data_IF_817268426653
#
_entry.id   IF_817268426653
#
_cell.length_a   1.000
_cell.length_b   1.000
_cell.length_c   1.000
_cell.angle_alpha   90.00
_cell.angle_beta   90.00
_cell.angle_gamma   90.00
#
_symmetry.space_group_name_H-M   'P 1'
#
loop_
_entity.id
_entity.type
_entity.pdbx_description
1 polymer ?
#
# COMPACT_ATOMS: atom_id res chain seq x y z
N UNK A 1 26.63 -3.19 24.95
CA UNK A 1 25.24 -2.58 24.99
C UNK A 1 24.19 -2.99 24.16
N UNK A 2 23.27 -3.35 24.54
CA UNK A 2 22.50 -4.29 23.74
C UNK A 2 21.91 -3.23 22.33
N UNK A 3 21.40 -3.16 21.54
CA UNK A 3 20.93 -2.34 20.14
C UNK A 3 19.44 -1.83 20.96
N UNK A 4 19.48 -1.19 21.76
CA UNK A 4 18.24 -0.68 21.98
C UNK A 4 17.50 0.78 21.50
N UNK A 5 18.46 1.24 20.81
CA UNK A 5 17.85 2.66 19.94
C UNK A 5 17.23 1.57 18.68
N UNK A 6 17.50 0.57 17.55
CA UNK A 6 16.76 -0.06 16.55
C UNK A 6 15.72 -0.35 17.22
N UNK A 7 15.50 -0.90 18.31
CA UNK A 7 14.54 -2.02 19.00
C UNK A 7 13.09 -0.56 19.30
N UNK A 8 13.61 0.08 19.98
CA UNK A 8 13.12 1.09 20.27
C UNK A 8 12.58 1.69 18.96
N UNK A 9 13.07 2.12 17.97
CA UNK A 9 12.65 2.44 16.27
C UNK A 9 11.48 1.56 15.82
N UNK A 10 11.75 0.33 16.22
CA UNK A 10 10.88 -0.70 15.54
C UNK A 10 9.70 -0.98 16.23
N UNK A 11 9.72 -0.92 17.53
CA UNK A 11 8.44 -0.58 18.63
C UNK A 11 7.82 0.48 17.57
N UNK A 12 8.07 1.79 17.61
CA UNK A 12 7.31 3.09 17.22
C UNK A 12 7.05 2.85 16.27
N UNK A 13 7.65 2.13 15.09
CA UNK A 13 6.71 1.96 14.01
C UNK A 13 6.00 0.90 13.58
N UNK A 14 6.12 0.19 14.61
CA UNK A 14 4.98 -1.24 14.89
C UNK A 14 3.83 -0.16 15.60
N UNK A 15 3.75 0.88 16.32
CA UNK A 15 2.78 1.42 17.04
C UNK A 15 1.77 2.59 16.87
N UNK A 16 2.28 2.94 15.32
CA UNK A 16 2.05 3.89 14.28
C UNK A 16 0.95 3.37 13.60
N UNK A 17 -0.57 3.74 13.45
CA UNK A 17 -1.13 2.90 12.69
C UNK A 17 -0.80 3.81 11.55
N UNK A 18 -0.44 2.53 10.16
CA UNK A 18 0.14 2.45 8.57
C UNK A 18 -1.02 3.32 7.94
N UNK A 19 -2.45 4.06 8.38
CA UNK A 19 -3.32 4.78 8.16
C UNK A 19 -2.44 6.23 8.41
N UNK A 20 -2.07 6.36 9.19
CA UNK A 20 -1.70 7.78 9.54
C UNK A 20 -0.38 8.87 8.62
N UNK A 21 0.72 7.64 8.74
CA UNK A 21 1.95 7.53 7.64
C UNK A 21 1.03 7.43 6.17
N UNK A 22 0.88 6.15 5.95
CA UNK A 22 0.66 6.03 4.32
C UNK A 22 -0.79 7.13 3.56
N UNK A 23 -1.74 6.88 4.19
CA UNK A 23 -2.69 8.08 3.41
C UNK A 23 -2.04 9.21 3.04
N UNK A 24 -1.00 10.08 4.17
CA UNK A 24 -0.46 11.54 3.73
C UNK A 24 0.36 11.30 2.65
N UNK A 25 1.39 10.27 2.85
CA UNK A 25 1.87 9.59 1.72
C UNK A 25 1.16 9.31 0.20
N UNK A 26 0.09 8.41 0.37
CA UNK A 26 -0.27 8.17 -0.84
C UNK A 26 -1.42 9.64 -1.37
N UNK A 27 -1.70 10.00 -0.44
CA UNK A 27 -2.16 11.15 -0.94
C UNK A 27 -1.35 12.38 -1.82
N UNK A 28 -0.02 12.62 -1.24
CA UNK A 28 1.28 13.30 -1.87
C UNK A 28 1.85 12.78 -2.88
N UNK A 29 2.24 11.05 -3.10
CA UNK A 29 2.64 10.39 -4.43
C UNK A 29 1.36 10.69 -5.51
N UNK A 30 0.08 10.94 -4.97
CA UNK A 30 -0.67 11.34 -5.71
C UNK A 30 -1.01 12.65 -6.31
N UNK A 31 -0.50 13.57 -5.60
CA UNK A 31 -0.51 14.75 -6.23
C UNK A 31 0.33 15.06 -6.87
N UNK A 32 1.71 14.78 -6.23
CA UNK A 32 3.07 14.71 -7.52
C UNK A 32 2.81 14.21 -8.80
N UNK A 33 2.02 12.91 -8.71
CA UNK A 33 1.91 12.27 -10.04
C UNK A 33 0.73 13.15 -10.50
N UNK A 34 -0.05 13.57 -10.41
CA UNK A 34 -1.33 14.36 -11.37
C UNK A 34 -0.65 15.65 -11.40
N UNK A 35 0.23 16.38 -10.51
CA UNK A 35 1.23 17.71 -10.84
C UNK A 35 1.95 17.57 -12.10
N UNK A 36 2.87 16.19 -11.93
CA UNK A 36 3.89 16.02 -13.09
C UNK A 36 3.46 15.06 -14.64
N UNK A 37 2.26 15.00 -14.56
CA UNK A 37 1.22 14.32 -15.40
C UNK A 37 0.53 14.64 -16.32
N UNK A 38 1.01 16.26 -17.07
CA UNK A 38 0.47 16.59 -18.05
C UNK A 38 0.32 16.07 -18.90
N UNK A 39 -0.01 14.45 -18.76
CA UNK A 39 -0.82 13.68 -19.74
C UNK A 39 -2.07 13.25 -19.87
N UNK A 40 -2.93 13.41 -20.82
CA UNK A 40 -4.33 13.00 -21.26
C UNK A 40 -5.08 12.07 -19.98
N UNK A 41 -6.15 12.89 -19.43
CA UNK A 41 -7.14 12.39 -18.40
C UNK A 41 -7.05 10.48 -18.55
N UNK A 42 -7.51 10.42 -19.70
CA UNK A 42 -7.76 9.12 -20.23
C UNK A 42 -6.70 7.97 -19.88
N UNK A 43 -5.42 8.71 -20.12
CA UNK A 43 -3.94 7.63 -20.15
C UNK A 43 -3.97 7.64 -18.34
N UNK A 44 -4.31 8.44 -17.41
CA UNK A 44 -4.24 8.33 -15.92
C UNK A 44 -5.29 7.37 -15.57
N UNK A 45 -6.68 7.63 -16.00
CA UNK A 45 -8.08 6.93 -15.87
C UNK A 45 -7.48 5.10 -16.03
N UNK A 46 -6.80 4.82 -17.28
CA UNK A 46 -6.12 3.79 -17.79
C UNK A 46 -5.15 2.78 -17.02
N UNK A 47 -4.11 3.70 -16.63
CA UNK A 47 -3.33 3.17 -16.00
C UNK A 47 -4.00 2.78 -13.88
N UNK A 48 -4.93 4.02 -13.88
CA UNK A 48 -5.73 4.39 -12.27
C UNK A 48 -6.31 2.64 -12.36
N UNK A 49 -6.88 2.50 -13.65
CA UNK A 49 -7.97 0.96 -13.55
C UNK A 49 -6.94 -0.16 -13.42
N UNK A 50 -5.63 -0.31 -14.81
CA UNK A 50 -4.85 -1.45 -14.32
C UNK A 50 -4.35 -1.46 -13.02
N UNK A 51 -3.28 -0.58 -12.30
CA UNK A 51 -2.93 -0.95 -10.97
C UNK A 51 -4.28 -1.36 -9.76
N UNK A 52 -5.58 -0.61 -10.39
CA UNK A 52 -6.58 -0.95 -9.21
C UNK A 52 -6.80 -2.60 -9.55
N UNK A 53 -7.03 -3.26 -10.66
CA UNK A 53 -6.99 -4.72 -11.18
C UNK A 53 -5.75 -5.32 -10.80
N UNK A 54 -4.62 -5.36 -10.56
CA UNK A 54 -3.19 -5.36 -10.50
C UNK A 54 -3.32 -6.26 -8.92
N UNK A 55 -3.34 -4.54 -7.91
CA UNK A 55 -3.11 -4.86 -7.00
C UNK A 55 -4.65 -5.74 -6.28
N UNK A 56 -5.88 -5.60 -6.93
CA UNK A 56 -6.89 -6.37 -6.13
C UNK A 56 -6.66 -7.63 -6.96
N UNK A 57 -6.73 -8.01 -7.65
CA UNK A 57 -6.04 -9.23 -8.10
C UNK A 57 -5.69 -10.14 -7.37
N UNK A 58 -4.06 -9.77 -7.17
CA UNK A 58 -2.85 -10.37 -6.31
C UNK A 58 -3.50 -10.43 -4.81
N UNK A 59 -4.01 -9.26 -4.13
CA UNK A 59 -4.26 -9.40 -2.86
C UNK A 59 -5.51 -10.09 -2.66
N UNK A 60 -7.04 -10.21 -3.61
CA UNK A 60 -7.63 -11.22 -3.87
C UNK A 60 -7.50 -12.84 -4.18
N UNK A 61 -6.52 -13.05 -4.89
CA UNK A 61 -5.70 -14.80 -4.93
C UNK A 61 -5.27 -14.66 -3.34
N UNK A 62 -4.08 -14.02 -2.76
CA UNK A 62 -3.82 -13.89 -1.68
C UNK A 62 -4.68 -14.54 -0.64
N UNK A 63 -5.80 -13.72 -0.28
CA UNK A 63 -6.94 -13.83 0.29
C UNK A 63 -7.85 -15.15 -0.15
N UNK A 64 -7.87 -15.36 -0.87
CA UNK A 64 -8.57 -16.36 -1.00
C UNK A 64 -7.86 -18.36 -1.23
N UNK A 65 -6.33 -17.78 -1.03
CA UNK A 65 -5.26 -19.29 -0.83
C UNK A 65 -5.41 -19.25 1.16
N UNK A 66 -5.46 -18.00 1.36
CA UNK A 66 -5.18 -18.36 2.94
C UNK A 66 -6.87 -18.63 3.71
N UNK A 67 -7.95 -17.79 2.81
CA UNK A 67 -9.03 -18.65 3.42
C UNK A 67 -9.63 -20.04 3.35
N UNK A 68 -9.04 -20.87 1.92
CA UNK A 68 -8.86 -22.06 1.60
C UNK A 68 -8.02 -22.92 2.67
N UNK A 69 -7.08 -22.36 3.30
CA UNK A 69 -6.05 -23.30 3.58
C UNK A 69 -6.38 -23.41 5.22
N UNK A 70 -7.14 -22.02 5.66
CA UNK A 70 -7.93 -22.14 7.17
C UNK A 70 -9.00 -22.76 7.20
N UNK A 71 -9.67 -23.39 5.40
CA UNK A 71 -11.00 -23.52 5.90
C UNK A 71 -10.58 -25.83 5.82
N UNK A 72 -9.08 -25.51 5.36
CA UNK A 72 -8.58 -27.58 5.52
C UNK A 72 -7.99 -27.55 6.41
N UNK A 73 -7.22 -26.35 7.55
CA UNK A 73 -6.71 -26.73 8.68
C UNK A 73 -7.62 -27.04 10.18
#
# INVERSE_FOLDING_TARGET
>A
MEPVFPLLVAALADSVPGVFFGLPLLALASLIFAATHHEDPAAIGLATVHWTVWLGGILGVVLAVVLLLGWIS
#
